data_IF_802292694348
#
_entry.id   IF_802292694348
#
_cell.length_a   1.000
_cell.length_b   1.000
_cell.length_c   1.000
_cell.angle_alpha   90.00
_cell.angle_beta   90.00
_cell.angle_gamma   90.00
#
_symmetry.space_group_name_H-M   'P 1'
#
loop_
_entity.id
_entity.type
_entity.pdbx_description
1 polymer ?
#
# COMPACT_ATOMS: atom_id res chain seq x y z
N UNK A 1 -19.45 -29.45 25.03
CA UNK A 1 -20.09 -29.07 24.38
C UNK A 1 -20.68 -27.35 24.64
N UNK A 2 -19.89 -26.10 24.16
CA UNK A 2 -20.41 -25.31 24.08
C UNK A 2 -21.65 -24.89 23.70
N UNK A 3 -22.92 -24.50 24.21
CA UNK A 3 -23.82 -24.12 23.45
C UNK A 3 -24.08 -22.93 23.05
N UNK A 4 -24.60 -22.89 21.65
CA UNK A 4 -24.80 -22.02 20.93
C UNK A 4 -25.93 -20.77 21.64
N UNK A 5 -25.55 -19.76 22.32
CA UNK A 5 -26.84 -18.89 22.66
C UNK A 5 -27.13 -17.53 22.21
N UNK A 6 -28.15 -18.27 21.72
CA UNK A 6 -29.30 -16.94 20.93
C UNK A 6 -29.79 -15.78 21.87
N UNK A 7 -29.49 -15.32 22.79
CA UNK A 7 -29.69 -14.46 23.60
C UNK A 7 -28.24 -13.64 23.21
N UNK A 8 -28.82 -12.13 23.89
CA UNK A 8 -28.30 -10.88 23.16
C UNK A 8 -26.77 -10.69 24.51
N UNK A 9 -25.76 -10.64 23.70
CA UNK A 9 -24.23 -10.25 24.29
C UNK A 9 -24.12 -8.90 24.76
N UNK A 10 -23.10 -8.25 25.18
CA UNK A 10 -22.58 -7.26 25.42
C UNK A 10 -22.06 -6.54 24.29
N UNK A 11 -21.70 -7.31 23.31
CA UNK A 11 -20.97 -6.43 22.10
C UNK A 11 -22.68 -6.42 20.89
N UNK A 12 -23.69 -6.71 21.51
CA UNK A 12 -24.97 -6.28 20.54
C UNK A 12 -25.47 -4.86 20.50
N UNK A 13 -25.15 -4.36 19.34
CA UNK A 13 -25.98 -2.94 18.66
C UNK A 13 -27.61 -2.95 19.45
N UNK A 14 -27.42 -1.85 20.32
CA UNK A 14 -28.88 -1.55 20.99
C UNK A 14 -29.45 -0.65 20.43
N UNK A 15 -30.50 -0.22 19.34
CA UNK A 15 -30.91 0.79 18.68
C UNK A 15 -32.15 1.42 19.77
N UNK A 16 -31.41 2.82 20.14
CA UNK A 16 -32.31 4.03 21.30
C UNK A 16 -33.01 4.39 20.09
N UNK A 17 -34.56 4.15 19.58
CA UNK A 17 -35.13 5.02 19.02
C UNK A 17 -36.29 6.03 19.59
N UNK A 18 -36.19 6.87 20.03
CA UNK A 18 -37.64 7.74 20.45
C UNK A 18 -38.43 7.92 19.47
N UNK A 19 -39.22 6.89 19.21
CA UNK A 19 -40.84 6.76 18.75
C UNK A 19 -41.25 5.37 18.97
N UNK A 20 -42.92 6.23 19.52
CA UNK A 20 -43.75 5.28 19.55
C UNK A 20 -43.55 3.68 19.54
N UNK A 21 -43.31 2.26 19.79
CA UNK A 21 -42.85 1.15 19.64
C UNK A 21 -44.13 0.28 18.59
N UNK A 22 -43.81 -0.02 17.01
CA UNK A 22 -44.50 -1.18 16.70
C UNK A 22 -44.04 -2.25 17.22
N UNK A 23 -44.69 -3.40 17.18
CA UNK A 23 -44.15 -4.37 17.83
C UNK A 23 -43.18 -5.28 17.48
N UNK A 24 -42.40 -5.59 17.82
CA UNK A 24 -41.08 -6.04 17.60
C UNK A 24 -39.66 -5.30 17.81
N UNK A 25 -39.46 -4.56 18.94
CA UNK A 25 -38.15 -3.50 19.04
C UNK A 25 -36.89 -4.85 19.04
N UNK A 26 -37.04 -5.89 17.95
CA UNK A 26 -35.88 -6.99 18.37
C UNK A 26 -34.66 -6.23 18.80
N UNK A 27 -33.93 -6.54 20.09
CA UNK A 27 -32.54 -6.29 20.13
C UNK A 27 -31.93 -7.86 19.24
N UNK A 28 -32.00 -7.82 17.91
CA UNK A 28 -31.70 -8.79 17.22
C UNK A 28 -29.84 -8.88 17.78
N UNK A 29 -29.53 -9.73 18.64
CA UNK A 29 -28.90 -10.00 19.62
C UNK A 29 -28.21 -11.40 19.22
N UNK A 30 -26.99 -12.03 20.01
CA UNK A 30 -26.46 -13.23 19.67
C UNK A 30 -26.60 -13.43 17.74
N UNK A 31 -26.21 -14.88 17.82
CA UNK A 31 -26.20 -15.25 15.95
C UNK A 31 -26.71 -14.57 15.43
N UNK A 32 -28.25 -14.85 15.65
CA UNK A 32 -29.14 -14.62 15.10
C UNK A 32 -28.71 -12.60 14.14
N UNK A 33 -28.80 -11.84 15.39
CA UNK A 33 -28.05 -10.27 15.06
C UNK A 33 -27.20 -10.15 13.86
N UNK A 34 -26.14 -10.86 14.16
CA UNK A 34 -24.66 -11.26 13.73
C UNK A 34 -24.65 -11.34 12.21
N UNK A 35 -25.77 -12.69 11.85
CA UNK A 35 -26.16 -13.01 10.57
C UNK A 35 -26.85 -11.78 9.88
N UNK A 36 -27.76 -11.40 10.89
CA UNK A 36 -28.20 -9.93 9.71
C UNK A 36 -27.26 -9.29 9.25
N UNK A 37 -26.62 -8.53 10.62
CA UNK A 37 -25.78 -7.39 10.22
C UNK A 37 -24.89 -7.66 9.01
N UNK A 38 -24.30 -9.36 8.78
CA UNK A 38 -23.44 -9.60 7.67
C UNK A 38 -24.17 -9.10 6.74
N UNK A 39 -25.33 -9.67 6.79
CA UNK A 39 -26.42 -9.91 4.90
C UNK A 39 -26.80 -8.26 4.98
N UNK A 40 -26.34 -7.42 5.84
CA UNK A 40 -26.77 -5.41 5.22
C UNK A 40 -25.90 -5.74 3.67
N UNK A 41 -26.67 -4.89 3.45
CA UNK A 41 -25.76 -4.15 2.19
C UNK A 41 -24.87 -2.95 2.47
N UNK A 42 -24.94 -2.33 3.45
CA UNK A 42 -23.79 -1.43 3.98
C UNK A 42 -22.30 -2.27 4.12
N UNK A 43 -21.63 -1.81 3.33
CA UNK A 43 -20.10 -2.43 3.81
C UNK A 43 -19.25 -2.41 5.36
N UNK A 44 -20.26 -0.97 6.33
CA UNK A 44 -19.86 -0.91 7.55
C UNK A 44 -20.21 -1.89 8.27
N UNK A 45 -21.74 -1.78 8.16
CA UNK A 45 -22.59 -2.90 8.89
C UNK A 45 -21.70 -4.47 8.92
N UNK A 46 -21.40 -4.52 7.41
CA UNK A 46 -20.86 -5.65 7.16
C UNK A 46 -19.42 -6.41 8.23
N UNK A 47 -18.85 -5.36 7.48
CA UNK A 47 -17.29 -5.26 8.64
C UNK A 47 -16.94 -5.27 9.88
N UNK A 48 -18.26 -4.41 10.72
CA UNK A 48 -18.55 -4.85 11.97
C UNK A 48 -19.34 -6.08 12.36
N UNK A 49 -20.06 -6.54 11.57
CA UNK A 49 -20.33 -8.00 11.77
C UNK A 49 -19.13 -8.95 11.88
N UNK A 50 -18.38 -8.75 10.57
CA UNK A 50 -17.00 -9.72 10.59
C UNK A 50 -16.40 -9.64 12.02
N UNK A 51 -15.73 -8.43 12.36
CA UNK A 51 -15.04 -8.04 13.50
C UNK A 51 -16.12 -8.59 15.05
N UNK A 52 -16.78 -8.42 15.19
CA UNK A 52 -17.49 -9.15 16.02
C UNK A 52 -17.90 -10.91 15.93
N UNK A 53 -17.33 -11.61 14.81
CA UNK A 53 -17.58 -12.37 14.47
C UNK A 53 -17.14 -13.59 15.44
N UNK A 54 -15.26 -13.36 16.05
CA UNK A 54 -15.11 -14.58 16.83
C UNK A 54 -15.64 -14.63 17.93
N UNK A 55 -16.91 -13.44 18.67
CA UNK A 55 -17.38 -13.63 19.88
C UNK A 55 -18.46 -14.30 20.02
N UNK A 56 -18.88 -15.38 18.72
CA UNK A 56 -19.96 -16.24 18.43
C UNK A 56 -19.47 -17.91 18.46
N UNK A 57 -18.06 -18.27 18.61
CA UNK A 57 -17.67 -19.62 18.40
C UNK A 57 -17.48 -19.63 17.31
N UNK A 58 -18.27 -21.35 16.77
CA UNK A 58 -18.16 -21.88 15.61
C UNK A 58 -19.02 -21.40 14.79
N UNK A 59 -19.93 -21.26 14.92
CA UNK A 59 -21.22 -20.23 14.00
C UNK A 59 -20.46 -18.52 13.80
N UNK A 60 -19.65 -17.75 14.60
CA UNK A 60 -18.90 -17.23 14.02
C UNK A 60 -17.64 -17.08 12.92
N UNK A 61 -16.95 -18.52 13.04
CA UNK A 61 -16.13 -18.80 12.15
C UNK A 61 -17.00 -19.14 11.18
N UNK A 62 -18.08 -19.93 11.04
CA UNK A 62 -18.65 -19.72 9.47
C UNK A 62 -19.06 -18.56 8.92
N UNK A 63 -19.49 -17.78 9.39
CA UNK A 63 -19.64 -16.43 8.96
C UNK A 63 -18.00 -15.41 8.78
N UNK A 64 -16.75 -16.01 8.96
CA UNK A 64 -15.99 -15.39 8.69
C UNK A 64 -15.23 -16.22 7.27
N UNK A 65 -15.92 -17.60 7.56
CA UNK A 65 -15.18 -18.44 6.13
C UNK A 65 -16.41 -17.84 4.86
N UNK A 66 -17.45 -17.22 5.06
CA UNK A 66 -18.59 -16.69 3.99
C UNK A 66 -17.84 -15.49 3.57
N UNK A 67 -17.20 -14.57 4.49
CA UNK A 67 -17.54 -13.26 4.08
C UNK A 67 -15.42 -13.42 3.53
N UNK A 68 -15.17 -14.18 3.53
CA UNK A 68 -14.22 -14.58 2.20
C UNK A 68 -14.54 -14.23 0.68
N UNK A 69 -15.71 -14.21 0.76
CA UNK A 69 -16.32 -14.20 -0.66
C UNK A 69 -17.08 -13.11 -0.93
N UNK A 70 -17.40 -12.38 0.45
CA UNK A 70 -17.85 -11.01 0.38
C UNK A 70 -17.93 -10.40 -1.16
N UNK A 71 -18.80 -9.45 -1.56
CA UNK A 71 -18.66 -8.02 -2.24
C UNK A 71 -17.20 -7.00 -2.47
N UNK A 72 -17.51 -7.12 -0.90
CA UNK A 72 -16.37 -5.92 -0.55
C UNK A 72 -14.65 -6.76 -0.41
N UNK A 73 -14.12 -5.76 -0.74
CA UNK A 73 -12.11 -6.21 -0.92
C UNK A 73 -12.31 -6.21 0.91
N UNK A 74 -12.61 -5.11 1.15
CA UNK A 74 -12.52 -5.04 2.72
C UNK A 74 -12.83 -5.89 3.74
N UNK A 75 -13.98 -6.28 3.85
CA UNK A 75 -14.67 -7.32 3.68
C UNK A 75 -14.00 -8.71 3.98
N UNK A 76 -13.43 -9.10 3.18
CA UNK A 76 -12.94 -10.36 2.52
C UNK A 76 -11.14 -10.23 3.73
N UNK A 77 -10.50 -9.02 3.52
CA UNK A 77 -9.35 -8.65 3.87
C UNK A 77 -9.40 -9.13 5.20
N UNK A 78 -10.71 -8.58 6.26
CA UNK A 78 -11.18 -8.27 7.52
C UNK A 78 -11.18 -9.52 7.91
N UNK A 79 -11.90 -10.53 7.34
CA UNK A 79 -12.22 -11.88 7.40
C UNK A 79 -10.82 -12.81 7.30
N UNK A 80 -10.18 -12.61 6.36
CA UNK A 80 -9.27 -13.32 5.89
C UNK A 80 -7.74 -13.28 7.29
N UNK A 81 -7.81 -11.86 7.80
CA UNK A 81 -6.71 -11.50 8.97
C UNK A 81 -6.98 -12.27 10.00
N UNK A 82 -8.86 -12.30 10.10
CA UNK A 82 -9.18 -12.64 11.79
C UNK A 82 -9.01 -14.38 11.29
N UNK A 83 -9.02 -14.55 10.30
CA UNK A 83 -9.05 -16.43 10.45
C UNK A 83 -7.76 -16.71 10.58
N UNK A 84 -6.69 -15.87 10.03
CA UNK A 84 -5.59 -16.29 10.43
C UNK A 84 -4.85 -16.00 11.51
N UNK A 85 -5.30 -14.92 12.12
CA UNK A 85 -4.83 -14.85 13.85
C UNK A 85 -5.49 -16.45 14.71
N UNK A 86 -6.65 -16.65 14.42
CA UNK A 86 -7.35 -17.71 15.36
C UNK A 86 -7.07 -18.92 14.79
N UNK A 87 -5.94 -19.02 13.78
CA UNK A 87 -5.56 -20.38 13.32
C UNK A 87 -6.51 -21.25 12.20
N UNK A 88 -7.45 -20.53 12.08
CA UNK A 88 -9.15 -20.95 11.44
C UNK A 88 -8.74 -21.28 10.56
N UNK A 89 -9.48 -22.20 9.55
CA UNK A 89 -9.80 -22.52 8.25
C UNK A 89 -8.65 -22.19 7.07
N UNK A 90 -7.29 -23.33 7.90
CA UNK A 90 -6.35 -23.21 7.49
C UNK A 90 -6.26 -23.58 5.56
N UNK A 91 -7.44 -24.07 4.98
CA UNK A 91 -7.53 -24.47 3.73
C UNK A 91 -8.00 -23.44 2.88
N UNK A 92 -8.85 -22.91 3.45
CA UNK A 92 -9.51 -21.17 2.64
C UNK A 92 -8.26 -20.14 2.85
N UNK A 93 -7.09 -20.18 4.16
CA UNK A 93 -6.08 -19.17 4.35
C UNK A 93 -4.81 -19.21 3.28
N UNK A 94 -4.41 -20.34 3.36
CA UNK A 94 -3.46 -21.19 2.34
C UNK A 94 -3.96 -20.68 0.97
N UNK A 95 -5.48 -20.67 0.46
CA UNK A 95 -5.25 -19.96 -1.06
C UNK A 95 -4.73 -18.61 -0.82
N UNK A 96 -4.89 -17.55 0.06
CA UNK A 96 -4.33 -16.09 -0.01
C UNK A 96 -6.06 -15.48 0.13
N UNK A 97 -6.28 -14.02 -0.25
CA UNK A 97 -6.98 -13.04 -0.22
C UNK A 97 -7.68 -13.13 -1.53
N UNK A 98 -9.07 -13.72 -1.69
CA UNK A 98 -9.92 -13.45 -2.73
C UNK A 98 -9.65 -12.24 -3.36
N UNK A 99 -8.98 -11.42 -4.46
CA UNK A 99 -9.23 -10.54 -5.44
C UNK A 99 -10.45 -10.79 -6.55
N UNK A 100 -11.48 -10.18 -6.86
CA UNK A 100 -12.63 -9.93 -7.77
C UNK A 100 -12.39 -8.91 -8.91
N UNK A 101 -12.58 -8.98 -10.04
CA UNK A 101 -12.80 -8.22 -11.03
C UNK A 101 -13.01 -6.80 -10.46
N UNK A 102 -12.23 -5.89 -10.81
CA UNK A 102 -12.86 -4.32 -10.56
C UNK A 102 -12.45 -4.24 -9.16
N UNK A 103 -11.43 -5.06 -8.04
CA UNK A 103 -10.66 -4.54 -6.51
C UNK A 103 -9.76 -3.75 -7.24
N UNK A 104 -9.18 -3.13 -5.80
CA UNK A 104 -8.26 -2.47 -6.74
C UNK A 104 -6.99 -2.47 -5.42
N UNK A 105 -6.11 -3.09 -5.96
CA UNK A 105 -5.15 -2.52 -4.62
C UNK A 105 -3.68 -1.79 -5.52
N UNK A 106 -2.43 -1.21 -4.03
CA UNK A 106 -1.81 -0.12 -4.23
C UNK A 106 -0.20 -0.41 -4.29
N UNK A 107 0.13 -0.54 -5.68
CA UNK A 107 1.76 -1.17 -5.85
C UNK A 107 2.29 0.23 -5.72
N UNK A 108 3.29 -0.33 -4.92
CA UNK A 108 4.56 0.82 -4.58
C UNK A 108 6.19 0.21 -5.38
N UNK A 109 6.50 1.26 -6.22
CA UNK A 109 7.64 1.59 -7.11
C UNK A 109 8.83 2.42 -7.04
N UNK A 110 9.93 1.81 -7.01
CA UNK A 110 11.14 2.61 -7.14
C UNK A 110 10.99 3.26 -8.31
N UNK A 111 10.97 4.34 -8.39
CA UNK A 111 11.28 5.11 -9.65
C UNK A 111 12.62 4.82 -9.93
N UNK A 112 12.62 5.03 -11.37
CA UNK A 112 13.48 4.38 -12.34
C UNK A 112 14.74 5.94 -12.78
N UNK A 113 16.23 5.36 -12.75
CA UNK A 113 16.80 6.47 -13.04
C UNK A 113 17.42 5.80 -14.30
N UNK A 114 17.06 6.62 -15.31
CA UNK A 114 18.23 5.86 -17.25
C UNK A 114 19.15 7.35 -17.31
N UNK A 115 20.25 6.54 -17.54
CA UNK A 115 21.63 7.84 -18.33
C UNK A 115 21.51 7.88 -19.64
N UNK A 116 22.22 8.46 -20.36
CA UNK A 116 22.78 8.88 -21.46
C UNK A 116 23.98 9.27 -21.34
N UNK A 117 24.60 9.85 -22.50
CA UNK A 117 26.21 10.02 -22.22
C UNK A 117 26.33 11.38 -21.47
N UNK A 118 25.63 12.45 -21.14
CA UNK A 118 25.23 13.47 -20.37
C UNK A 118 23.96 14.03 -20.17
N UNK A 119 22.93 12.82 -19.71
CA UNK A 119 21.89 13.66 -19.13
C UNK A 119 21.18 12.06 -18.67
N UNK A 120 20.40 12.35 -17.10
CA UNK A 120 19.96 10.82 -16.21
C UNK A 120 18.36 11.71 -16.36
N UNK A 121 17.43 11.10 -17.01
CA UNK A 121 16.14 10.75 -16.75
C UNK A 121 15.39 10.32 -15.43
N UNK A 122 14.66 10.30 -14.40
CA UNK A 122 13.76 9.89 -13.46
C UNK A 122 12.90 9.34 -14.19
N UNK A 123 11.88 8.15 -14.15
CA UNK A 123 10.45 8.22 -14.23
C UNK A 123 9.96 7.33 -13.16
N UNK A 124 9.12 8.24 -12.53
CA UNK A 124 8.50 7.87 -11.42
C UNK A 124 7.13 7.79 -12.20
N UNK A 125 6.36 7.07 -13.05
CA UNK A 125 5.19 6.64 -13.62
C UNK A 125 5.40 5.11 -14.18
N UNK A 126 4.46 5.06 -14.11
CA UNK A 126 4.00 3.28 -15.05
C UNK A 126 3.57 3.91 -16.35
N UNK A 127 3.82 3.48 -17.51
CA UNK A 127 2.91 3.59 -18.48
C UNK A 127 2.77 2.44 -18.95
N UNK A 128 2.02 2.34 -20.65
CA UNK A 128 1.65 0.74 -21.48
C UNK A 128 2.72 0.28 -21.63
N UNK A 129 4.01 0.12 -22.12
CA UNK A 129 5.27 -0.50 -22.23
C UNK A 129 5.39 -1.11 -21.44
N UNK A 130 4.95 -0.73 -19.93
CA UNK A 130 5.97 -1.62 -18.46
C UNK A 130 4.81 -2.47 -17.77
N UNK A 131 3.44 -2.47 -18.95
CA UNK A 131 2.44 -2.99 -18.46
C UNK A 131 2.68 -4.37 -19.02
N UNK A 132 3.32 -4.71 -19.99
CA UNK A 132 4.01 -6.23 -20.72
C UNK A 132 4.42 -7.65 -19.72
N UNK A 133 5.45 -6.47 -18.95
CA UNK A 133 6.26 -6.74 -17.45
C UNK A 133 5.36 -7.52 -16.71
N UNK A 134 4.47 -6.40 -16.67
CA UNK A 134 2.97 -7.07 -15.73
C UNK A 134 2.52 -8.12 -16.16
N UNK A 135 2.68 -9.34 -17.07
CA UNK A 135 2.17 -10.27 -17.20
C UNK A 135 2.66 -11.73 -16.23
N UNK A 136 3.42 -10.78 -15.50
CA UNK A 136 4.42 -11.44 -14.87
C UNK A 136 3.97 -11.66 -13.37
N UNK A 137 3.42 -11.01 -12.99
CA UNK A 137 2.39 -10.24 -12.03
C UNK A 137 1.55 -11.59 -11.68
N UNK A 138 0.70 -12.00 -12.79
CA UNK A 138 -0.05 -13.31 -12.43
C UNK A 138 0.73 -14.33 -12.29
N UNK A 139 1.07 -14.97 -11.16
CA UNK A 139 1.65 -16.65 -11.20
C UNK A 139 0.17 -17.16 -11.34
N UNK A 140 0.48 -18.14 -12.61
CA UNK A 140 -0.48 -19.18 -12.94
C UNK A 140 -0.45 -20.74 -11.75
N UNK A 141 -1.59 -20.60 -10.94
CA UNK A 141 -1.64 -21.61 -9.82
C UNK A 141 -2.23 -23.14 -10.18
N UNK A 142 -1.53 -24.42 -10.40
CA UNK A 142 -1.65 -25.23 -11.03
C UNK A 142 -2.75 -25.99 -9.57
N UNK A 143 -3.93 -26.48 -9.87
CA UNK A 143 -4.86 -26.81 -9.00
C UNK A 143 -6.35 -26.19 -8.61
N UNK A 144 -6.08 -25.50 -8.86
CA UNK A 144 -7.66 -24.64 -8.41
C UNK A 144 -8.82 -24.68 -9.59
N UNK A 145 -10.16 -25.27 -9.37
CA UNK A 145 -10.74 -25.42 -10.16
C UNK A 145 -12.00 -24.37 -9.87
N UNK A 146 -11.84 -23.42 -9.30
CA UNK A 146 -12.92 -22.35 -8.85
C UNK A 146 -13.16 -21.12 -9.71
N UNK A 147 -12.01 -21.23 -10.74
CA UNK A 147 -11.66 -20.02 -12.14
C UNK A 147 -10.68 -18.91 -10.94
N UNK A 148 -9.70 -19.72 -9.90
CA UNK A 148 -8.94 -18.57 -9.83
C UNK A 148 -7.41 -19.05 -9.72
N UNK A 149 -7.55 -19.66 -11.06
CA UNK A 149 -6.15 -20.22 -11.87
C UNK A 149 -4.66 -18.44 -11.39
N UNK A 150 -5.08 -17.56 -10.96
CA UNK A 150 -3.71 -16.58 -10.85
C UNK A 150 -3.39 -16.55 -9.01
N UNK A 151 -2.00 -15.95 -9.01
CA UNK A 151 -2.26 -15.11 -7.87
C UNK A 151 -1.28 -14.05 -7.90
N UNK A 152 -1.41 -13.64 -7.07
CA UNK A 152 -0.09 -12.34 -6.94
C UNK A 152 0.58 -12.64 -5.63
N UNK A 153 1.68 -12.73 -5.34
CA UNK A 153 2.56 -12.72 -4.17
C UNK A 153 2.93 -11.51 -3.56
N UNK A 154 2.74 -11.14 -2.46
CA UNK A 154 3.12 -9.66 -1.91
C UNK A 154 4.52 -9.32 -1.99
N UNK A 155 5.10 -8.76 -2.14
CA UNK A 155 6.39 -8.45 -2.49
C UNK A 155 6.49 -7.64 -1.20
N UNK A 156 7.52 -7.21 -0.36
CA UNK A 156 7.98 -6.59 1.01
C UNK A 156 9.69 -6.00 0.70
N UNK A 157 9.66 -4.98 0.50
CA UNK A 157 10.82 -4.11 -0.06
C UNK A 157 11.62 -4.98 -0.73
N UNK A 158 11.46 -5.04 -1.50
CA UNK A 158 12.48 -5.85 -2.73
C UNK A 158 13.22 -5.34 -3.19
N UNK A 159 14.74 -5.15 -2.68
CA UNK A 159 15.59 -4.00 -3.39
C UNK A 159 15.45 -4.34 -5.06
N UNK A 160 15.62 -2.30 -5.05
CA UNK A 160 15.51 -2.82 -7.07
C UNK A 160 17.65 -3.11 -7.32
N UNK A 161 16.85 -4.43 -8.36
CA UNK A 161 17.76 -4.50 -9.41
C UNK A 161 18.55 -3.47 -9.77
N UNK A 162 19.81 -3.45 -9.93
CA UNK A 162 21.00 -2.84 -10.22
C UNK A 162 20.81 -2.80 -11.65
N UNK A 163 19.98 -3.51 -12.39
CA UNK A 163 20.66 -4.06 -13.81
C UNK A 163 19.57 -3.77 -15.05
N UNK A 164 18.18 -3.11 -14.24
CA UNK A 164 17.46 -2.96 -15.41
C UNK A 164 17.32 -1.49 -15.85
N UNK A 165 17.76 -0.99 -16.98
CA UNK A 165 17.37 0.33 -17.31
C UNK A 165 16.35 0.16 -17.93
N UNK A 166 15.41 1.46 -17.68
CA UNK A 166 14.06 1.69 -18.70
C UNK A 166 12.51 1.20 -18.06
N UNK A 167 12.53 0.80 -16.45
CA UNK A 167 12.18 0.39 -16.02
C UNK A 167 11.54 0.59 -14.57
N UNK A 168 10.82 1.33 -14.12
CA UNK A 168 10.84 1.21 -12.60
C UNK A 168 10.17 0.05 -12.17
N UNK A 169 10.16 -0.18 -10.56
CA UNK A 169 11.01 -1.41 -10.16
C UNK A 169 9.75 -1.93 -9.18
N UNK A 170 8.75 -2.97 -9.14
CA UNK A 170 8.00 -3.31 -7.69
C UNK A 170 8.58 -3.34 -6.27
N UNK A 171 7.89 -2.75 -5.49
CA UNK A 171 8.86 -2.98 -4.05
C UNK A 171 8.24 -3.73 -3.32
N UNK A 172 6.80 -3.52 -3.17
CA UNK A 172 5.45 -3.94 -2.66
C UNK A 172 4.70 -3.56 -2.68
N UNK A 173 2.99 -4.37 -2.40
CA UNK A 173 1.58 -4.36 -2.76
C UNK A 173 1.01 -4.28 -1.11
N UNK A 174 0.03 -3.27 -1.58
CA UNK A 174 -0.66 -3.22 -0.51
C UNK A 174 -2.44 -2.71 -0.96
N UNK A 175 -3.43 -2.85 0.19
CA UNK A 175 -4.42 -3.60 -0.45
C UNK A 175 -5.03 -1.68 0.26
N UNK A 176 -4.45 -1.47 0.89
CA UNK A 176 -5.22 0.07 1.42
C UNK A 176 -3.87 1.27 0.77
N UNK A 177 -4.54 2.37 0.98
CA UNK A 177 -3.82 3.33 0.56
C UNK A 177 -2.81 4.49 1.03
N UNK A 178 -3.16 4.20 2.16
CA UNK A 178 -2.62 4.88 2.73
C UNK A 178 -1.25 4.44 3.35
N UNK A 179 -1.92 2.89 3.29
CA UNK A 179 -0.21 2.40 3.71
C UNK A 179 0.95 2.05 2.54
N UNK A 180 0.18 1.96 1.58
CA UNK A 180 0.94 2.18 0.35
C UNK A 180 1.74 3.51 -0.13
N UNK A 181 1.27 4.70 0.19
CA UNK A 181 1.31 6.28 0.58
C UNK A 181 2.50 6.51 1.58
N UNK A 182 2.70 5.98 2.65
CA UNK A 182 3.21 5.75 3.73
C UNK A 182 4.45 4.77 3.77
N UNK A 183 4.33 3.78 3.01
CA UNK A 183 5.67 2.70 2.25
C UNK A 183 6.49 3.77 1.26
N UNK A 184 5.88 4.08 0.27
CA UNK A 184 6.47 4.90 -0.77
C UNK A 184 6.90 6.61 0.14
N UNK A 185 6.40 6.67 0.60
CA UNK A 185 7.18 7.62 1.69
C UNK A 185 8.54 7.05 1.95
N UNK A 186 8.31 6.42 2.62
CA UNK A 186 9.34 5.56 3.93
C UNK A 186 10.96 5.31 2.23
N UNK A 187 10.25 4.75 0.91
CA UNK A 187 11.02 4.75 -0.17
C UNK A 187 12.04 5.56 -0.57
N UNK A 188 11.14 6.78 -0.94
CA UNK A 188 11.48 7.74 -1.38
C UNK A 188 12.89 8.66 -0.42
N UNK A 189 12.45 8.62 1.41
CA UNK A 189 13.22 9.23 2.08
C UNK A 189 14.93 7.96 1.65
N UNK A 190 14.37 6.58 1.81
CA UNK A 190 15.29 5.95 2.01
C UNK A 190 16.37 5.61 0.82
N UNK A 191 15.45 6.34 -0.40
CA UNK A 191 16.73 6.46 -1.67
C UNK A 191 17.11 7.79 -1.71
N UNK A 192 16.65 8.86 -1.00
CA UNK A 192 17.32 10.41 -0.84
C UNK A 192 18.34 10.08 -0.24
N UNK A 193 18.67 9.11 1.01
CA UNK A 193 20.16 8.95 1.48
C UNK A 193 21.00 8.12 1.62
N UNK A 194 20.55 7.07 0.28
CA UNK A 194 21.41 5.97 -0.15
C UNK A 194 21.64 6.92 -1.74
N UNK A 195 21.17 7.92 -2.01
CA UNK A 195 21.60 7.90 -3.83
C UNK A 195 22.72 8.63 -3.93
N UNK A 196 23.96 7.33 -4.18
CA UNK A 196 25.31 7.98 -4.21
C UNK A 196 25.32 8.62 -5.52
N UNK A 197 25.79 9.94 -5.80
CA UNK A 197 25.68 10.87 -7.10
C UNK A 197 27.11 10.73 -7.81
N UNK A 198 27.70 9.86 -8.05
CA UNK A 198 28.25 9.00 -9.14
C UNK A 198 27.28 8.84 -10.18
N UNK A 199 25.80 8.81 -10.24
CA UNK A 199 25.00 9.06 -10.96
C UNK A 199 25.10 10.69 -11.27
N UNK A 200 25.74 11.13 -11.94
CA UNK A 200 25.45 12.64 -12.83
C UNK A 200 23.64 13.17 -12.75
N UNK A 201 24.12 14.52 -13.18
CA UNK A 201 22.90 15.72 -13.73
C UNK A 201 21.60 14.68 -14.13
N UNK A 202 20.72 14.76 -12.93
CA UNK A 202 19.08 14.50 -13.40
C UNK A 202 18.43 15.15 -14.52
N UNK A 203 18.51 15.13 -15.46
CA UNK A 203 17.84 16.35 -16.59
C UNK A 203 16.69 16.70 -16.19
N UNK A 204 16.00 15.84 -15.35
CA UNK A 204 14.98 17.15 -14.59
C UNK A 204 15.10 17.65 -13.36
N UNK A 205 16.54 18.08 -13.37
CA UNK A 205 17.25 19.22 -12.18
C UNK A 205 16.58 19.75 -13.21
N UNK A 206 16.03 21.34 -12.43
CA UNK A 206 15.88 22.54 -12.89
C UNK A 206 17.45 23.36 -12.92
N UNK A 207 18.22 24.21 -13.69
CA UNK A 207 19.18 24.67 -13.86
C UNK A 207 18.85 25.50 -13.33
N UNK A 208 19.20 26.02 -11.67
CA UNK A 208 19.16 26.87 -11.08
C UNK A 208 20.63 27.63 -10.86
N UNK A 209 20.36 28.95 -11.33
CA UNK A 209 21.70 29.78 -10.99
C UNK A 209 22.04 29.91 -9.81
N UNK A 210 23.58 30.28 -9.39
CA UNK A 210 24.34 30.12 -8.47
C UNK A 210 23.79 31.39 -7.37
N UNK A 211 23.06 32.00 -7.96
CA UNK A 211 22.27 32.83 -6.63
C UNK A 211 21.33 32.50 -5.89
N UNK A 212 20.30 31.87 -6.80
CA UNK A 212 19.15 31.13 -6.40
C UNK A 212 19.48 30.09 -5.83
N UNK A 213 20.54 28.90 -5.86
CA UNK A 213 20.83 28.01 -4.54
C UNK A 213 21.39 28.83 -3.48
N UNK A 214 21.92 29.38 -3.59
CA UNK A 214 22.36 30.71 -2.43
C UNK A 214 21.09 31.37 -1.39
N UNK A 215 20.31 31.41 -2.30
CA UNK A 215 19.22 32.08 -1.76
C UNK A 215 18.53 30.85 -0.69
N UNK A 216 18.15 29.85 -1.51
CA UNK A 216 17.51 28.80 -1.18
C UNK A 216 18.24 28.16 0.26
N UNK A 217 19.31 28.29 0.19
CA UNK A 217 20.21 27.55 1.57
C UNK A 217 20.06 29.35 2.23
N UNK A 218 20.09 30.07 2.55
CA UNK A 218 19.97 31.99 3.15
C UNK A 218 17.94 30.88 3.92
N UNK A 219 17.33 30.83 3.34
CA UNK A 219 15.97 31.17 3.45
C UNK A 219 15.61 29.95 4.44
N UNK A 220 16.37 28.72 3.98
CA UNK A 220 16.79 27.49 4.92
C UNK A 220 17.80 27.48 6.30
N UNK A 221 18.11 28.41 6.02
CA UNK A 221 18.75 28.67 7.42
C UNK A 221 20.52 27.96 7.05
N UNK A 222 21.32 27.52 5.54
CA UNK A 222 22.06 26.85 5.93
C UNK A 222 23.23 27.90 5.76
N UNK A 223 24.43 27.93 6.34
CA UNK A 223 25.38 28.27 6.15
C UNK A 223 26.31 28.12 5.23
N UNK A 224 25.92 27.95 4.11
CA UNK A 224 26.29 27.07 2.99
C UNK A 224 26.54 27.86 1.93
N UNK A 225 28.02 28.46 1.03
CA UNK A 225 28.53 29.32 0.16
C UNK A 225 29.05 28.79 -0.92
N UNK A 226 28.63 28.98 -2.25
CA UNK A 226 29.51 29.01 -3.36
C UNK A 226 30.94 29.33 -3.36
N UNK A 227 32.17 28.03 -3.27
CA UNK A 227 33.28 28.48 -3.79
C UNK A 227 33.58 28.78 -5.16
N UNK A 228 34.88 29.88 -5.25
CA UNK A 228 34.83 30.49 -6.30
C UNK A 228 35.25 29.54 -7.50
N UNK A 229 36.11 28.48 -7.25
CA UNK A 229 36.81 27.81 -8.29
C UNK A 229 35.22 26.58 -8.88
N UNK A 230 34.03 26.43 -7.23
CA UNK A 230 32.85 25.79 -7.54
C UNK A 230 32.18 26.28 -8.94
N UNK A 231 31.26 25.30 -9.83
CA UNK A 231 29.83 25.61 -10.63
C UNK A 231 28.87 25.41 -9.81
N UNK A 232 27.89 25.86 -10.50
CA UNK A 232 26.59 25.48 -9.94
C UNK A 232 25.97 24.09 -9.99
N UNK A 233 26.28 22.98 -10.18
CA UNK A 233 26.32 22.01 -9.93
C UNK A 233 27.26 21.20 -8.78
N UNK A 234 28.64 21.59 -8.80
CA UNK A 234 29.42 21.32 -8.08
C UNK A 234 28.92 21.64 -6.34
N UNK A 235 28.42 23.00 -6.65
CA UNK A 235 27.55 23.27 -5.48
C UNK A 235 26.48 22.76 -5.37
N UNK A 236 25.29 22.59 -5.96
CA UNK A 236 24.35 21.80 -5.39
C UNK A 236 24.61 20.67 -5.35
N UNK A 237 25.58 19.80 -5.58
CA UNK A 237 26.05 18.54 -4.97
C UNK A 237 26.39 18.68 -3.71
N UNK A 238 27.16 19.97 -3.39
CA UNK A 238 27.78 20.10 -2.19
C UNK A 238 26.61 19.98 -1.01
N UNK A 239 25.35 20.82 -1.58
CA UNK A 239 24.52 21.17 -0.66
C UNK A 239 23.86 20.00 -0.46
N UNK A 240 23.32 19.09 -1.21
CA UNK A 240 22.51 17.47 -1.26
C UNK A 240 23.69 16.87 -0.61
N UNK A 241 25.08 16.90 -0.49
CA UNK A 241 25.58 15.93 0.58
C UNK A 241 26.11 16.52 1.80
N UNK A 242 25.65 17.71 2.23
CA UNK A 242 25.61 18.17 3.43
C UNK A 242 24.06 17.86 3.82
N UNK A 243 23.23 18.15 3.53
CA UNK A 243 21.73 17.56 3.32
C UNK A 243 21.56 16.18 4.00
N UNK A 244 22.44 15.10 3.08
CA UNK A 244 22.51 13.75 3.63
C UNK A 244 23.36 13.43 4.81
N UNK A 245 24.57 14.07 5.07
CA UNK A 245 25.13 14.04 5.85
C UNK A 245 24.75 14.07 7.05
N UNK A 246 24.23 15.58 7.58
CA UNK A 246 23.43 16.28 8.52
C UNK A 246 22.42 15.38 8.61
N UNK A 247 21.60 14.48 7.75
CA UNK A 247 20.17 13.64 8.17
C UNK A 247 19.23 14.59 8.71
N UNK A 248 19.15 15.77 7.84
CA UNK A 248 18.12 16.81 7.96
C UNK A 248 17.06 16.05 6.81
N UNK A 249 16.44 15.17 7.02
CA UNK A 249 15.48 15.14 6.51
C UNK A 249 14.71 15.64 5.54
N UNK A 250 13.91 16.75 6.59
CA UNK A 250 13.11 17.75 6.68
C UNK A 250 13.74 18.81 5.23
N UNK A 251 14.76 18.96 5.06
CA UNK A 251 15.39 20.01 4.10
C UNK A 251 15.82 19.34 2.93
N UNK A 252 16.40 18.07 3.34
CA UNK A 252 16.69 17.11 2.14
C UNK A 252 15.60 16.76 1.48
N UNK A 253 14.47 17.12 1.78
CA UNK A 253 13.43 16.29 1.04
C UNK A 253 12.84 18.25 0.43
N UNK A 254 13.22 18.89 1.03
CA UNK A 254 12.96 20.46 0.31
C UNK A 254 13.63 20.82 -0.54
N UNK A 255 15.23 20.27 -0.56
CA UNK A 255 15.79 20.51 -2.15
C UNK A 255 15.51 19.63 -2.66
N UNK A 256 15.68 18.34 -2.26
CA UNK A 256 15.10 17.27 -3.98
C UNK A 256 13.83 17.81 -4.32
N UNK A 257 12.69 18.29 -3.80
CA UNK A 257 11.45 18.86 -4.12
C UNK A 257 11.85 20.29 -5.33
N UNK A 258 12.64 21.23 -4.27
CA UNK A 258 13.40 22.17 -5.24
C UNK A 258 14.03 22.30 -6.48
N UNK A 259 15.22 21.25 -6.37
CA UNK A 259 16.20 20.85 -7.36
C UNK A 259 15.01 19.73 -8.28
N UNK A 260 14.67 18.70 -8.38
CA UNK A 260 14.21 17.73 -9.28
C UNK A 260 12.67 17.75 -9.12
N UNK A 261 12.35 18.44 -8.09
CA UNK A 261 10.84 18.18 -8.28
C UNK A 261 9.87 16.78 -8.46
N UNK A 262 10.54 15.64 -8.19
CA UNK A 262 9.80 14.13 -8.54
C UNK A 262 10.18 13.07 -7.40
N UNK A 263 9.43 12.17 -7.64
CA UNK A 263 10.03 11.10 -6.57
C UNK A 263 10.39 10.04 -6.58
N UNK A 264 11.22 9.42 -6.01
CA UNK A 264 11.91 8.44 -6.08
C UNK A 264 11.55 7.24 -5.60
N UNK A 265 10.21 7.41 -5.27
CA UNK A 265 9.45 6.32 -4.99
C UNK A 265 7.82 6.93 -5.25
N UNK A 266 6.30 5.44 -5.50
CA UNK A 266 5.40 6.11 -5.91
C UNK A 266 4.43 5.23 -5.65
N UNK A 267 3.19 5.69 -5.71
CA UNK A 267 1.66 4.89 -5.30
C UNK A 267 1.30 4.67 -6.85
N UNK A 268 1.17 3.31 -7.54
CA UNK A 268 0.48 2.85 -8.79
C UNK A 268 -0.76 2.37 -8.38
N UNK A 269 -1.99 2.82 -8.97
CA UNK A 269 -3.52 1.90 -8.36
C UNK A 269 -3.48 1.27 -9.60
N UNK A 270 -3.71 -0.29 -8.96
CA UNK A 270 -4.23 -1.26 -10.12
C UNK A 270 -5.33 -2.17 -9.83
N UNK A 271 -6.21 -1.95 -10.87
CA UNK A 271 -7.88 -2.35 -10.87
C UNK A 271 -7.40 -4.10 -11.14
N UNK A 272 -7.96 -4.76 -10.39
CA UNK A 272 -7.59 -6.22 -10.94
C UNK A 272 -8.47 -6.21 -12.18
N UNK A 273 -7.89 -6.96 -13.07
CA UNK A 273 -8.32 -7.36 -14.75
C UNK A 273 -9.10 -9.04 -14.59
N UNK A 274 -8.48 -10.13 -13.29
CA UNK A 274 -8.72 -11.33 -13.50
C UNK A 274 -8.95 -11.41 -12.01
N UNK A 275 -9.91 -12.59 -11.63
CA UNK A 275 -10.19 -13.48 -10.10
C UNK A 275 -8.72 -14.13 -10.20
N UNK A 276 -8.56 -13.45 -8.92
CA UNK A 276 -6.95 -14.41 -8.67
C UNK A 276 -7.13 -14.20 -7.31
N UNK A 277 -5.76 -15.30 -6.20
CA UNK A 277 -5.53 -14.83 -4.60
C UNK A 277 -4.38 -13.78 -4.81
N UNK A 278 -4.42 -12.92 -3.57
CA UNK A 278 -3.59 -12.00 -2.97
C UNK A 278 -3.06 -13.24 -1.79
N UNK A 279 -1.65 -13.45 -2.24
CA UNK A 279 -0.83 -14.35 -1.31
C UNK A 279 0.05 -13.65 -0.02
N UNK A 280 -0.08 -13.45 0.38
CA UNK A 280 0.29 -12.88 1.54
C UNK A 280 2.00 -13.35 2.21
N UNK A 281 2.87 -13.28 2.29
CA UNK A 281 4.28 -14.37 2.70
C UNK A 281 4.19 -13.67 4.40
N UNK A 282 3.46 -13.03 4.58
CA UNK A 282 3.88 -12.17 6.17
C UNK A 282 2.43 -12.17 6.95
N UNK A 283 2.37 -12.00 8.18
CA UNK A 283 0.73 -11.34 9.21
C UNK A 283 0.88 -10.30 8.61
N UNK A 284 -0.63 -9.53 8.21
CA UNK A 284 -1.10 -8.62 8.16
C UNK A 284 -1.97 -7.51 9.35
#
# INVERSE_FOLDING_TARGET
MVKDSEEPRQFDAVLGGQVPSPISGAVLGGIKGLRQRFASENEQVRLDAVANSPNYGSEGINILVKALQDKSLQVRVHAYKILKQLNQAESEIAKGIRLNVGDKIYCVYYSSLYYGDDWYKLKDFINERDKDEQRLFYQRQSGYRDGYEHSITILKNKKPSYWYYGLCELASIYIFKDKAEEAAKTLHIERLLDIDKEYGMIEDQALYHENELSQWCKDNGLSITINPDEDQYEFQDRIFKFLQQSIDIDRLEKFWEFTVNRRLAFVYERTIDRKCYLITTDNI
#
